data_IF_462878794184
#
_entry.id   IF_462878794184
#
_cell.length_a   1.000
_cell.length_b   1.000
_cell.length_c   1.000
_cell.angle_alpha   90.00
_cell.angle_beta   90.00
_cell.angle_gamma   90.00
#
_symmetry.space_group_name_H-M   'P 1'
#
loop_
_entity.id
_entity.type
_entity.pdbx_description
1 polymer ?
#
# COMPACT_ATOMS: atom_id res chain seq x y z
N UNK A 1 11.94 5.63 5.85
CA UNK A 1 11.50 4.83 6.99
C UNK A 1 10.48 4.74 7.51
N UNK A 2 9.75 3.85 8.00
CA UNK A 2 8.57 4.27 8.43
C UNK A 2 8.63 3.26 10.05
N UNK A 3 8.27 4.07 10.85
CA UNK A 3 8.47 4.09 12.48
C UNK A 3 9.79 3.23 12.53
N UNK A 4 9.93 1.94 13.34
CA UNK A 4 11.20 1.48 14.12
C UNK A 4 11.31 0.69 12.91
N UNK A 5 11.39 0.86 11.22
CA UNK A 5 11.91 0.13 10.35
C UNK A 5 12.20 1.61 9.45
N UNK A 6 13.82 1.06 9.26
CA UNK A 6 14.36 2.53 8.18
C UNK A 6 14.20 1.58 6.94
N UNK A 7 14.36 -0.13 6.38
CA UNK A 7 14.08 -0.17 5.03
C UNK A 7 14.17 -1.93 5.39
N UNK A 8 12.85 -2.05 4.73
CA UNK A 8 12.45 -3.76 4.74
C UNK A 8 12.36 -4.18 3.35
N UNK A 9 11.98 -5.27 2.94
CA UNK A 9 11.03 -5.98 1.78
C UNK A 9 10.71 -7.41 2.71
N UNK A 10 8.81 -6.68 2.28
CA UNK A 10 8.41 -8.26 3.02
C UNK A 10 7.52 -9.02 1.92
N UNK A 11 7.93 -10.22 1.54
CA UNK A 11 7.59 -11.54 0.63
C UNK A 11 5.92 -11.94 1.24
N UNK A 12 4.80 -11.49 1.03
CA UNK A 12 3.55 -12.54 1.57
C UNK A 12 3.40 -13.03 0.47
N UNK A 13 3.57 -14.74 0.76
CA UNK A 13 2.99 -15.85 0.33
C UNK A 13 1.66 -15.90 0.36
N UNK A 14 0.54 -16.92 0.06
CA UNK A 14 -0.76 -16.87 -0.09
C UNK A 14 -1.54 -16.94 1.40
N UNK A 15 -0.80 -17.61 2.39
CA UNK A 15 -1.27 -17.67 3.82
C UNK A 15 0.44 -17.34 4.55
N UNK A 16 0.56 -16.15 5.34
CA UNK A 16 2.02 -16.03 5.89
C UNK A 16 1.30 -15.57 7.65
N UNK A 17 2.34 -15.86 7.88
CA UNK A 17 2.35 -15.57 9.55
C UNK A 17 3.89 -14.64 10.09
N UNK A 18 3.58 -13.39 10.82
CA UNK A 18 4.99 -12.90 11.00
C UNK A 18 4.67 -13.21 12.91
N UNK A 19 6.01 -13.99 12.89
CA UNK A 19 6.23 -14.13 14.65
C UNK A 19 7.50 -13.43 14.73
N UNK A 20 7.68 -13.09 16.24
CA UNK A 20 9.10 -12.39 16.69
C UNK A 20 8.46 -11.72 18.36
N UNK A 21 9.23 -11.38 18.79
CA UNK A 21 8.98 -10.60 20.18
C UNK A 21 8.07 -9.18 20.18
N UNK A 22 7.60 -8.76 21.22
CA UNK A 22 6.80 -7.76 21.47
C UNK A 22 8.10 -6.47 20.68
N UNK A 23 7.52 -4.94 20.17
CA UNK A 23 8.50 -4.36 19.29
C UNK A 23 9.68 -5.00 18.27
N UNK A 24 9.10 -6.19 17.68
CA UNK A 24 9.38 -6.69 16.53
C UNK A 24 9.22 -6.11 15.03
N UNK A 25 8.07 -4.81 14.92
CA UNK A 25 8.01 -4.60 13.86
C UNK A 25 6.38 -5.49 13.27
N UNK A 26 6.47 -6.15 13.61
CA UNK A 26 4.80 -7.07 13.33
C UNK A 26 4.08 -6.45 13.22
N UNK A 27 3.42 -5.15 13.88
CA UNK A 27 2.29 -4.07 13.87
C UNK A 27 2.80 -3.30 13.17
N UNK A 28 3.68 -2.97 12.84
CA UNK A 28 4.40 -2.04 11.97
C UNK A 28 4.24 -2.08 10.30
N UNK A 29 4.37 -3.49 10.15
CA UNK A 29 4.42 -4.01 8.56
C UNK A 29 2.55 -4.20 8.66
N UNK A 30 1.72 -4.48 9.50
CA UNK A 30 0.04 -4.68 8.52
C UNK A 30 -0.45 -2.92 8.91
N UNK A 31 0.36 -2.08 9.54
CA UNK A 31 -0.20 -0.40 9.62
C UNK A 31 0.15 -0.30 8.28
N UNK A 32 1.82 -0.35 8.09
CA UNK A 32 1.77 0.26 6.90
C UNK A 32 1.06 -0.60 5.33
N UNK A 33 0.35 -2.10 5.49
CA UNK A 33 -0.50 -1.92 4.98
C UNK A 33 -1.80 -1.42 4.74
N UNK A 34 -2.13 -1.30 6.04
CA UNK A 34 -3.52 -0.61 6.41
C UNK A 34 -3.59 0.92 5.61
N UNK A 35 -2.24 1.27 5.88
CA UNK A 35 -2.20 2.98 5.02
C UNK A 35 -2.01 2.57 3.41
N UNK A 36 -1.48 1.91 3.05
CA UNK A 36 -1.19 1.73 1.47
C UNK A 36 -2.30 1.43 0.74
N UNK A 37 -3.55 0.39 1.37
CA UNK A 37 -4.78 -0.13 0.75
C UNK A 37 -5.91 0.25 1.73
N UNK A 38 -5.73 0.80 3.06
CA UNK A 38 -7.22 0.91 3.52
C UNK A 38 -7.54 2.24 2.61
N UNK A 39 -8.75 2.52 3.36
CA UNK A 39 -10.16 3.73 2.87
C UNK A 39 -9.25 4.84 3.77
N UNK A 40 -9.48 6.06 3.19
CA UNK A 40 -8.89 7.14 3.88
C UNK A 40 -9.85 7.69 5.07
N UNK A 41 -11.01 7.17 5.60
CA UNK A 41 -11.94 7.16 6.94
C UNK A 41 -11.45 6.41 7.78
N UNK A 42 -10.91 5.33 6.82
CA UNK A 42 -10.52 4.25 8.27
C UNK A 42 -9.28 3.99 8.64
N UNK A 43 -8.24 5.17 8.38
CA UNK A 43 -6.86 5.26 8.27
C UNK A 43 -6.77 6.25 9.74
N UNK A 44 -6.26 5.67 10.36
CA UNK A 44 -5.74 7.10 11.71
C UNK A 44 -4.65 8.10 10.81
N UNK A 45 -4.88 9.06 11.44
CA UNK A 45 -4.06 10.38 11.58
C UNK A 45 -2.86 10.18 11.51
N UNK A 46 -1.57 10.49 10.22
CA UNK A 46 -0.31 10.27 10.57
C UNK A 46 0.41 11.38 11.36
N UNK A 47 1.31 10.90 11.59
CA UNK A 47 1.91 12.03 13.20
C UNK A 47 3.99 11.89 12.53
N UNK A 48 4.50 12.81 13.44
CA UNK A 48 5.53 12.64 13.26
C UNK A 48 6.31 11.72 13.83
N UNK A 49 5.77 10.80 14.65
CA UNK A 49 5.56 9.35 15.49
C UNK A 49 5.53 8.37 14.44
N UNK A 50 5.34 8.87 12.95
CA UNK A 50 5.34 7.45 11.96
C UNK A 50 6.43 7.72 11.42
N UNK A 51 7.64 8.89 11.08
CA UNK A 51 8.57 9.02 10.47
C UNK A 51 9.97 7.89 11.04
N UNK A 52 10.37 7.18 10.86
CA UNK A 52 12.29 6.76 11.06
C UNK A 52 12.79 7.80 12.67
N UNK A 53 12.52 7.47 13.71
CA UNK A 53 13.56 8.48 14.32
C UNK A 53 12.80 9.36 14.98
N UNK A 54 11.07 9.33 14.88
CA UNK A 54 10.03 11.08 15.42
C UNK A 54 10.36 12.01 15.12
N UNK A 55 11.33 12.34 14.67
CA UNK A 55 11.67 13.29 14.67
C UNK A 55 12.24 13.85 12.82
N UNK A 56 11.11 14.10 11.89
CA UNK A 56 11.76 14.13 10.53
C UNK A 56 11.65 15.87 10.40
N UNK A 57 12.88 15.66 9.55
CA UNK A 57 13.47 16.84 9.20
C UNK A 57 12.83 17.44 7.71
N UNK A 58 12.64 18.37 7.55
CA UNK A 58 12.25 18.99 6.44
C UNK A 58 12.02 17.97 4.93
N UNK A 59 13.38 17.53 4.70
CA UNK A 59 13.56 17.01 3.45
C UNK A 59 13.01 15.11 3.95
N UNK A 60 13.34 14.76 5.38
CA UNK A 60 12.36 13.50 5.60
C UNK A 60 11.00 12.86 4.80
N UNK A 61 11.28 11.83 4.08
CA UNK A 61 9.84 11.32 3.77
C UNK A 61 10.14 9.92 4.17
N UNK A 62 8.70 9.64 4.08
CA UNK A 62 8.83 7.81 4.32
C UNK A 62 8.34 7.17 2.90
N UNK A 63 8.54 5.92 2.00
CA UNK A 63 7.58 5.78 1.27
C UNK A 63 7.50 3.96 1.57
N UNK A 64 6.05 3.84 1.57
CA UNK A 64 5.46 2.54 1.35
C UNK A 64 5.61 2.13 -0.26
N UNK A 65 5.98 0.97 -0.36
CA UNK A 65 5.68 0.44 -1.82
C UNK A 65 4.82 -1.47 -1.43
N UNK A 66 3.65 -1.69 -2.30
CA UNK A 66 3.43 -2.86 -2.21
C UNK A 66 2.89 -2.99 -3.37
N UNK A 67 3.78 -4.12 -4.16
CA UNK A 67 3.59 -4.96 -5.47
C UNK A 67 2.13 -5.55 -5.52
N UNK A 68 1.30 -5.56 -6.05
CA UNK A 68 -0.16 -6.14 -6.44
C UNK A 68 -0.31 -6.92 -7.36
N UNK A 69 -0.36 -8.53 -7.18
CA UNK A 69 -0.37 -9.60 -7.91
C UNK A 69 -1.73 -9.92 -8.64
N UNK A 70 -2.06 -10.52 -9.67
CA UNK A 70 -3.67 -10.92 -10.10
C UNK A 70 -4.90 -9.83 -10.32
N UNK A 71 -4.32 -8.70 -10.99
CA UNK A 71 -5.10 -7.48 -10.79
C UNK A 71 -5.61 -7.81 -12.79
N UNK A 72 -5.19 -8.80 -13.17
CA UNK A 72 -5.56 -9.42 -14.52
C UNK A 72 -5.79 -10.98 -14.89
N UNK A 73 -6.50 -11.34 -15.85
CA UNK A 73 -6.14 -12.66 -15.92
C UNK A 73 -5.15 -12.69 -17.00
N UNK A 74 -4.72 -12.03 -17.99
CA UNK A 74 -4.19 -12.03 -19.53
C UNK A 74 -3.30 -10.84 -19.91
N UNK A 75 -3.63 -9.80 -19.89
CA UNK A 75 -3.70 -8.20 -20.46
C UNK A 75 -3.45 -6.97 -19.80
N UNK A 76 -2.63 -6.50 -19.57
CA UNK A 76 -2.89 -5.19 -19.27
C UNK A 76 -4.32 -3.87 -19.64
N UNK A 77 -4.38 -4.26 -21.26
CA UNK A 77 -5.15 -3.75 -21.30
C UNK A 77 -6.94 -4.49 -20.90
N UNK A 78 -6.88 -5.26 -20.54
CA UNK A 78 -8.30 -5.89 -19.78
C UNK A 78 -8.91 -5.16 -18.44
N UNK A 79 -7.88 -3.88 -17.92
CA UNK A 79 -7.77 -3.31 -17.12
C UNK A 79 -7.42 -2.07 -17.04
N UNK A 80 -8.50 -0.96 -18.03
CA UNK A 80 -8.55 0.16 -18.33
C UNK A 80 -8.01 1.03 -17.34
N UNK A 81 -8.86 0.90 -15.97
CA UNK A 81 -8.83 1.81 -15.07
C UNK A 81 -7.67 1.51 -14.35
N UNK A 82 -6.44 1.02 -14.15
CA UNK A 82 -5.57 0.74 -13.64
C UNK A 82 -3.88 0.73 -14.44
N UNK A 83 -4.00 0.59 -16.04
CA UNK A 83 -2.84 0.92 -16.85
C UNK A 83 -2.76 1.80 -17.68
N UNK A 84 -4.49 2.13 -17.97
CA UNK A 84 -4.63 2.84 -19.19
C UNK A 84 -4.49 4.42 -18.73
N UNK A 85 -4.07 5.27 -20.17
CA UNK A 85 -4.19 7.14 -19.61
C UNK A 85 -2.96 7.67 -18.43
N UNK A 86 -1.90 6.66 -18.61
CA UNK A 86 -0.50 7.15 -17.60
C UNK A 86 -0.65 7.17 -16.61
N UNK A 87 -1.36 5.90 -16.10
CA UNK A 87 -1.40 5.03 -14.64
C UNK A 87 -1.00 4.19 -14.39
N UNK A 88 -0.99 3.19 -13.60
CA UNK A 88 -0.14 1.97 -13.60
C UNK A 88 0.79 1.90 -14.62
N UNK A 89 2.61 1.12 -14.04
CA UNK A 89 2.97 0.73 -15.03
C UNK A 89 2.74 -0.96 -14.79
N UNK A 90 2.10 -1.84 -16.05
CA UNK A 90 1.98 -3.07 -16.12
C UNK A 90 3.62 -4.08 -16.03
N UNK A 91 4.00 -4.68 -15.08
CA UNK A 91 5.03 -5.12 -14.33
C UNK A 91 4.44 -6.87 -14.58
N UNK A 92 5.45 -7.51 -14.22
CA UNK A 92 5.52 -9.22 -14.40
C UNK A 92 5.99 -9.54 -13.10
N UNK A 93 5.63 -10.21 -12.32
CA UNK A 93 5.85 -10.57 -10.98
C UNK A 93 7.25 -12.17 -10.85
N UNK A 94 8.37 -11.66 -10.98
CA UNK A 94 8.98 -12.94 -10.83
C UNK A 94 9.30 -13.71 -9.57
N UNK A 95 8.78 -14.99 -9.59
CA UNK A 95 8.25 -15.63 -7.89
C UNK A 95 9.79 -16.18 -7.66
N UNK A 96 10.82 -16.05 -8.53
CA UNK A 96 12.37 -16.58 -7.79
C UNK A 96 12.83 -15.71 -7.16
N UNK A 97 12.97 -14.12 -8.02
CA UNK A 97 13.82 -13.33 -7.23
C UNK A 97 12.90 -12.59 -6.02
N UNK A 98 11.42 -12.93 -6.63
CA UNK A 98 11.05 -12.00 -5.51
C UNK A 98 10.93 -10.44 -6.17
N UNK A 99 10.65 -10.24 -7.22
CA UNK A 99 11.54 -8.98 -8.00
C UNK A 99 9.76 -8.93 -9.48
N UNK A 100 9.15 -7.54 -9.39
CA UNK A 100 8.33 -6.86 -10.03
C UNK A 100 9.12 -6.53 -11.33
N UNK A 101 9.35 -7.39 -12.61
CA UNK A 101 9.73 -7.12 -13.63
C UNK A 101 9.37 -6.27 -15.00
N UNK A 102 9.69 -5.35 -15.47
CA UNK A 102 8.98 -4.18 -17.15
C UNK A 102 8.02 -5.35 -17.64
N UNK A 103 8.99 -7.05 -18.17
CA UNK A 103 8.53 -7.58 -18.89
C UNK A 103 8.25 -8.84 -18.65
N UNK A 104 7.38 -9.60 -19.49
CA UNK A 104 7.05 -11.12 -19.01
C UNK A 104 8.31 -11.85 -19.72
N UNK A 105 8.57 -13.08 -18.21
CA UNK A 105 9.39 -14.16 -18.61
C UNK A 105 9.14 -15.32 -18.31
N UNK A 106 9.95 -16.22 -18.35
CA UNK A 106 9.36 -17.87 -18.11
C UNK A 106 8.99 -18.00 -16.55
N UNK A 107 9.80 -16.36 -15.68
CA UNK A 107 9.75 -16.78 -14.05
C UNK A 107 8.97 -15.59 -13.67
N UNK A 108 8.71 -14.58 -14.80
CA UNK A 108 7.49 -13.50 -14.55
C UNK A 108 6.47 -13.38 -15.16
N UNK A 109 5.40 -14.26 -15.01
CA UNK A 109 4.12 -14.32 -15.87
C UNK A 109 3.11 -14.13 -15.04
N UNK A 110 2.71 -13.52 -13.87
CA UNK A 110 2.04 -13.01 -13.17
C UNK A 110 2.05 -11.41 -13.05
N UNK A 111 1.01 -10.88 -13.98
CA UNK A 111 0.80 -9.21 -14.35
C UNK A 111 0.32 -8.98 -13.14
N UNK A 112 1.18 -7.88 -12.66
CA UNK A 112 1.11 -6.94 -11.30
C UNK A 112 1.64 -5.44 -11.59
N UNK A 113 0.73 -4.95 -9.95
CA UNK A 113 1.25 -3.26 -10.33
C UNK A 113 1.98 -2.83 -8.71
N UNK A 114 2.57 -1.70 -9.28
CA UNK A 114 2.66 -1.25 -7.75
C UNK A 114 2.46 -0.17 -7.30
N UNK A 115 2.00 0.39 -6.05
CA UNK A 115 1.34 1.14 -5.34
C UNK A 115 2.16 1.45 -4.39
N UNK A 116 2.33 2.97 -4.23
CA UNK A 116 3.38 3.58 -3.55
C UNK A 116 2.52 4.24 -2.61
N UNK A 117 2.45 4.48 -1.50
CA UNK A 117 2.57 5.54 -0.07
C UNK A 117 3.39 6.43 0.11
N UNK A 118 3.41 8.05 -0.23
CA UNK A 118 4.87 9.11 0.15
C UNK A 118 4.20 9.48 1.21
N UNK A 119 4.36 9.99 2.43
CA UNK A 119 4.59 11.03 2.96
C UNK A 119 5.85 11.85 3.80
N UNK A 120 5.43 13.04 4.04
CA UNK A 120 6.15 14.34 4.57
C UNK A 120 5.61 14.77 5.34
N UNK A 121 6.64 15.62 6.51
CA UNK A 121 6.23 16.38 7.37
C UNK A 121 6.51 18.03 7.31
N UNK A 122 5.61 18.54 7.29
CA UNK A 122 4.91 20.13 6.78
C UNK A 122 5.21 20.74 8.20
N UNK A 123 6.52 21.07 8.69
CA UNK A 123 6.36 22.33 9.60
C UNK A 123 6.31 23.73 9.49
N UNK A 124 5.79 24.15 9.15
CA UNK A 124 4.68 25.18 9.05
C UNK A 124 3.38 24.60 9.41
N UNK A 125 2.38 24.38 9.12
CA UNK A 125 1.13 23.57 9.33
C UNK A 125 1.61 22.69 10.73
N UNK A 126 2.72 22.16 10.96
CA UNK A 126 2.89 20.77 11.70
C UNK A 126 1.89 19.81 11.53
N UNK A 127 1.73 19.57 10.21
CA UNK A 127 0.72 18.21 9.85
C UNK A 127 1.57 17.15 8.96
N UNK A 128 1.31 16.04 8.84
CA UNK A 128 1.69 14.80 7.91
C UNK A 128 0.59 15.67 6.53
N UNK A 129 1.62 15.54 4.97
CA UNK A 129 0.80 14.98 3.99
C UNK A 129 1.08 13.57 3.72
N UNK A 130 0.16 13.33 3.12
CA UNK A 130 0.59 12.28 2.43
C UNK A 130 -0.27 11.69 0.91
N UNK A 131 0.27 10.83 0.27
CA UNK A 131 -0.49 10.86 -1.19
C UNK A 131 -0.15 9.12 -1.28
N UNK A 132 -1.14 8.56 -2.68
CA UNK A 132 -0.75 7.60 -2.86
C UNK A 132 -0.63 7.80 -4.33
N UNK A 133 -0.25 6.82 -5.06
CA UNK A 133 0.21 7.11 -6.43
C UNK A 133 0.50 5.57 -6.87
N UNK A 134 0.58 5.67 -8.49
CA UNK A 134 1.39 4.31 -9.35
C UNK A 134 2.67 4.62 -8.98
N UNK A 135 3.00 3.46 -8.38
CA UNK A 135 4.68 3.33 -8.62
C UNK A 135 5.18 2.67 -9.31
N UNK A 136 6.16 3.16 -10.04
CA UNK A 136 7.38 3.03 -11.21
C UNK A 136 8.78 3.16 -10.81
N UNK A 137 9.95 2.33 -11.03
CA UNK A 137 10.86 2.26 -10.42
C UNK A 137 11.78 3.26 -10.06
N UNK A 138 11.46 4.71 -10.74
CA UNK A 138 12.14 5.62 -10.26
C UNK A 138 12.53 5.96 -8.40
N UNK A 139 13.01 5.45 -7.84
CA UNK A 139 13.38 5.70 -6.30
C UNK A 139 14.11 7.32 -5.72
N UNK A 140 14.23 7.75 -7.00
CA UNK A 140 15.06 9.42 -7.19
C UNK A 140 13.92 10.48 -7.03
N UNK A 141 12.95 10.33 -7.91
CA UNK A 141 11.81 11.20 -7.80
C UNK A 141 11.16 11.16 -6.27
N UNK A 142 11.13 12.64 -5.75
CA UNK A 142 10.25 12.85 -5.05
C UNK A 142 8.46 12.97 -5.82
N UNK A 143 7.68 12.30 -4.97
CA UNK A 143 6.31 12.14 -5.33
C UNK A 143 5.60 13.34 -5.19
N UNK A 144 5.82 13.94 -4.17
CA UNK A 144 5.34 15.37 -4.09
C UNK A 144 5.38 16.83 -4.99
N UNK A 145 6.73 16.31 -5.93
CA UNK A 145 6.98 17.10 -6.90
C UNK A 145 5.83 17.23 -8.06
N UNK A 146 5.77 18.77 -8.51
CA UNK A 146 4.64 19.07 -9.50
C UNK A 146 4.27 17.63 -10.64
N UNK A 147 3.43 16.84 -10.94
CA UNK A 147 3.18 15.66 -12.22
C UNK A 147 4.47 15.29 -11.79
N UNK A 148 4.91 14.66 -10.62
CA UNK A 148 6.29 13.08 -10.58
C UNK A 148 5.58 11.94 -10.52
N UNK A 149 4.64 12.04 -10.17
CA UNK A 149 3.51 10.78 -10.07
C UNK A 149 2.14 10.80 -10.47
N UNK A 150 1.76 9.89 -10.89
CA UNK A 150 0.41 9.24 -10.83
C UNK A 150 -0.50 9.20 -9.96
N UNK A 151 -1.52 9.75 -9.08
CA UNK A 151 -2.36 9.60 -8.24
C UNK A 151 -2.99 8.25 -8.55
N UNK A 152 -3.21 7.64 -7.03
CA UNK A 152 -3.83 6.36 -7.19
C UNK A 152 -5.30 6.40 -6.96
N UNK A 153 -6.39 6.32 -7.34
CA UNK A 153 -7.75 6.42 -7.43
C UNK A 153 -8.07 5.82 -6.26
N UNK A 154 -8.87 6.19 -5.88
CA UNK A 154 -9.64 5.71 -3.95
C UNK A 154 -10.26 4.64 -4.63
N UNK A 155 -11.82 4.54 -5.58
CA UNK A 155 -12.30 3.71 -6.07
C UNK A 155 -11.44 2.32 -6.63
N UNK A 156 -10.31 2.23 -6.92
CA UNK A 156 -9.54 0.93 -6.85
C UNK A 156 -9.23 0.64 -5.73
N UNK A 157 -8.97 1.28 -4.60
CA UNK A 157 -8.44 0.82 -3.93
C UNK A 157 -9.88 -0.55 -3.39
N UNK A 158 -11.19 -0.23 -3.43
CA UNK A 158 -12.34 -1.34 -2.73
C UNK A 158 -12.05 -2.30 -4.03
N UNK A 159 -11.21 -2.39 -5.13
CA UNK A 159 -11.34 -3.55 -5.90
C UNK A 159 -9.99 -4.55 -5.74
N UNK A 160 -9.24 -3.83 -4.83
CA UNK A 160 -8.16 -4.52 -3.58
C UNK A 160 -8.67 -5.84 -3.01
N UNK A 161 -10.05 -5.04 -2.62
CA UNK A 161 -10.19 -6.20 -1.33
C UNK A 161 -9.68 -6.51 0.06
N UNK A 162 -8.69 -5.46 0.08
CA UNK A 162 -8.09 -5.51 1.64
C UNK A 162 -8.92 -4.96 2.76
N UNK A 163 -8.67 -5.82 3.75
CA UNK A 163 -9.14 -5.98 5.25
C UNK A 163 -8.24 -6.00 6.74
N UNK A 164 -8.53 -5.44 7.63
CA UNK A 164 -7.34 -5.33 8.88
C UNK A 164 -8.69 -5.74 9.67
N UNK A 165 -8.55 -7.06 10.16
CA UNK A 165 -9.38 -7.22 11.84
C UNK A 165 -8.55 -6.86 12.76
N UNK A 166 -9.53 -5.90 13.30
CA UNK A 166 -9.12 -5.25 14.90
C UNK A 166 -8.64 -6.65 15.79
N UNK A 167 -7.09 -6.40 16.55
CA UNK A 167 -6.98 -7.31 17.66
C UNK A 167 -8.18 -7.48 18.64
N UNK A 168 -8.84 -7.11 18.96
CA UNK A 168 -10.17 -6.96 20.15
C UNK A 168 -11.01 -6.97 19.30
N UNK A 169 -11.63 -8.27 19.00
CA UNK A 169 -13.73 -8.96 18.11
C UNK A 169 -14.31 -8.76 19.14
N UNK A 170 -14.66 -7.79 19.27
CA UNK A 170 -15.97 -7.29 19.63
C UNK A 170 -16.21 -7.78 18.63
N UNK A 171 -17.41 -9.35 18.56
CA UNK A 171 -18.39 -8.76 17.55
C UNK A 171 -19.48 -8.29 17.29
N UNK A 172 -19.85 -8.00 18.08
CA UNK A 172 -20.37 -6.84 17.92
C UNK A 172 -20.04 -5.24 16.64
N UNK A 173 -19.05 -4.73 16.74
CA UNK A 173 -18.26 -4.28 16.16
C UNK A 173 -17.86 -4.72 14.71
N UNK A 174 -17.50 -6.09 14.71
CA UNK A 174 -17.67 -6.63 13.33
C UNK A 174 -19.24 -6.75 13.04
N UNK A 175 -19.79 -7.25 13.32
CA UNK A 175 -21.32 -7.54 12.36
C UNK A 175 -22.30 -6.65 12.40
N UNK A 176 -21.83 -5.51 12.99
CA UNK A 176 -22.94 -4.17 12.89
C UNK A 176 -22.75 -3.92 10.72
N UNK A 177 -24.33 -3.23 11.21
CA UNK A 177 -24.20 -2.67 9.78
C UNK A 177 -23.60 -1.20 9.62
N UNK A 178 -22.94 -1.10 10.16
CA UNK A 178 -21.55 0.05 10.47
C UNK A 178 -20.37 -0.21 9.98
N UNK A 179 -20.14 -1.76 9.73
CA UNK A 179 -18.91 -2.47 9.73
C UNK A 179 -19.00 -2.21 8.33
N UNK A 180 -17.67 -2.48 8.07
CA UNK A 180 -17.02 -2.68 6.56
C UNK A 180 -16.92 -3.65 5.81
N UNK A 181 -16.69 -4.63 6.97
CA UNK A 181 -16.99 -5.93 6.38
C UNK A 181 -18.27 -6.53 6.30
N UNK A 182 -19.40 -6.30 6.98
CA UNK A 182 -20.53 -6.43 7.01
C UNK A 182 -21.25 -5.80 5.47
N UNK A 183 -21.12 -4.33 5.10
CA UNK A 183 -21.09 -3.79 3.97
C UNK A 183 -21.10 -4.33 2.71
N UNK A 184 -19.71 -4.84 3.11
CA UNK A 184 -19.31 -5.37 1.68
C UNK A 184 -19.73 -6.90 1.76
N UNK A 185 -19.93 -7.79 2.60
CA UNK A 185 -20.72 -8.96 2.25
C UNK A 185 -21.73 -8.90 1.73
N UNK A 186 -22.67 -8.03 2.10
CA UNK A 186 -23.88 -7.42 1.32
C UNK A 186 -23.95 -6.97 0.33
N UNK A 187 -23.01 -6.14 -0.02
CA UNK A 187 -22.62 -5.74 -1.32
C UNK A 187 -22.56 -7.02 -2.45
N UNK A 188 -21.87 -7.41 -2.17
CA UNK A 188 -21.65 -9.20 -2.78
C UNK A 188 -22.75 -9.80 -3.12
N UNK A 189 -24.12 -9.71 -2.57
CA UNK A 189 -25.02 -10.54 -2.97
C UNK A 189 -25.76 -9.84 -3.92
#
# INVERSE_FOLDING_TARGET
GFRGIRKAVVVFSEHAVLVGPNGSGKSTILDALSLTFGRTQLVRELTEHDFFGSTPAEATRFRLVATVGGVSTEEPDDRHDWFRDGRGVPKWWNSKTNKAEPQPSADATTLCVQIGLAARFDHDELKVEHLRYFHDDDDLVDPFDEDAVNPFPNRLLNEIGFFVLPVRRTWEATVSFASELFRRAVSTL
#
